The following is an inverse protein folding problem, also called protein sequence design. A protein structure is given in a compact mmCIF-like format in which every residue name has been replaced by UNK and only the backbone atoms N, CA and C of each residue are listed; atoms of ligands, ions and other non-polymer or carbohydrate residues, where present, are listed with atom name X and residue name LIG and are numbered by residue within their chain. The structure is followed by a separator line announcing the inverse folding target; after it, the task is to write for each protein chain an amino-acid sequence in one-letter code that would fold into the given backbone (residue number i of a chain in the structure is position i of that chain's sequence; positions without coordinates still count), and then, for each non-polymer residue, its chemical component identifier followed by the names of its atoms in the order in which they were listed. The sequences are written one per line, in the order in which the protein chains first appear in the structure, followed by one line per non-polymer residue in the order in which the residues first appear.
data_IF_407011514039
#
_entry.id   IF_407011514039
#
_cell.length_a   1.000
_cell.length_b   1.000
_cell.length_c   1.000
_cell.angle_alpha   90.00
_cell.angle_beta   90.00
_cell.angle_gamma   90.00
#
_symmetry.space_group_name_H-M   'P 1'
#
loop_
_entity.id
_entity.type
_entity.pdbx_description
1 polymer ?
#
# COMPACT_ATOMS: atom_id res chain seq x y z
N UNK A 1 3.57 -12.37 7.27
CA UNK A 1 4.99 -11.55 6.90
C UNK A 1 5.78 -10.64 7.41
N UNK A 2 7.01 -11.08 7.66
CA UNK A 2 7.74 -10.21 8.79
C UNK A 2 8.26 -9.16 8.21
N UNK A 3 8.37 -8.77 6.97
CA UNK A 3 8.98 -7.28 6.53
C UNK A 3 7.79 -6.60 5.60
N UNK A 4 7.78 -5.18 5.46
CA UNK A 4 6.72 -4.41 4.93
C UNK A 4 7.37 -3.36 4.46
N UNK A 5 7.50 -2.86 2.97
CA UNK A 5 7.46 -1.88 2.78
C UNK A 5 6.65 -0.74 2.17
N UNK A 6 6.70 0.43 2.89
CA UNK A 6 5.64 1.34 3.12
C UNK A 6 6.03 2.54 1.89
N UNK A 7 5.33 3.32 1.29
CA UNK A 7 5.93 4.80 0.87
C UNK A 7 4.50 5.69 0.62
N UNK A 8 5.19 7.19 0.17
CA UNK A 8 4.47 8.45 0.39
C UNK A 8 5.06 8.93 -0.92
N UNK A 9 3.73 9.83 -1.73
CA UNK A 9 5.05 10.78 -2.38
C UNK A 9 4.30 11.86 -2.39
N UNK A 10 5.58 12.80 -2.70
CA UNK A 10 5.84 14.55 -2.48
C UNK A 10 5.93 14.89 -0.85
N UNK A 11 4.72 14.65 0.19
CA UNK A 11 4.84 15.33 1.40
C UNK A 11 4.92 13.55 2.33
N UNK A 12 5.51 14.04 3.24
CA UNK A 12 5.15 12.98 4.46
C UNK A 12 3.79 13.34 5.36
N UNK A 13 3.36 14.85 5.56
CA UNK A 13 2.47 14.87 6.60
C UNK A 13 1.01 14.76 5.68
N UNK A 14 0.91 14.13 3.97
CA UNK A 14 -0.59 13.62 3.51
C UNK A 14 -0.21 12.87 2.72
N UNK A 15 -1.24 12.08 2.57
CA UNK A 15 -1.27 10.61 1.67
C UNK A 15 -1.85 10.92 0.37
N UNK A 16 -1.77 10.54 -0.63
CA UNK A 16 -1.31 8.55 0.00
C UNK A 16 -0.56 7.78 -0.03
N UNK A 17 -0.90 6.78 0.92
CA UNK A 17 0.45 6.33 1.67
C UNK A 17 0.27 4.79 0.92
N UNK A 18 1.00 3.90 0.22
CA UNK A 18 1.36 3.02 -0.52
C UNK A 18 1.92 1.81 0.63
N UNK A 19 0.83 0.98 1.21
CA UNK A 19 1.26 0.20 2.02
C UNK A 19 1.57 -1.31 1.52
N UNK A 20 1.20 -1.84 0.76
CA UNK A 20 1.53 -3.25 0.17
C UNK A 20 1.31 -3.60 -1.28
N UNK A 21 1.97 -4.41 -1.60
CA UNK A 21 1.97 -5.48 -2.91
C UNK A 21 0.89 -6.43 -3.15
N UNK A 22 0.43 -7.12 -4.89
CA UNK A 22 -0.14 -7.94 -4.78
C UNK A 22 0.01 -9.20 -3.87
N UNK A 23 0.73 -9.00 -3.03
CA UNK A 23 1.35 -10.67 -2.00
C UNK A 23 1.20 -9.92 -1.02
N UNK A 24 1.21 -9.03 -0.70
CA UNK A 24 1.07 -8.53 0.64
C UNK A 24 -0.37 -9.02 1.58
N UNK A 25 0.20 -9.64 3.04
CA UNK A 25 -1.13 -10.09 3.98
C UNK A 25 -2.51 -9.20 3.72
N UNK A 26 -3.54 -10.16 3.21
CA UNK A 26 -4.98 -9.56 2.91
C UNK A 26 -5.55 -9.22 4.57
N UNK A 27 -4.93 -10.03 5.68
CA UNK A 27 -5.76 -9.47 6.59
C UNK A 27 -5.40 -8.10 7.15
N UNK A 28 -3.94 -8.12 7.29
CA UNK A 28 -3.45 -6.65 7.65
C UNK A 28 -3.62 -5.55 6.55
N UNK A 29 -3.46 -5.80 5.55
CA UNK A 29 -4.43 -4.37 4.36
C UNK A 29 -5.54 -4.65 4.82
N UNK A 30 -7.06 -5.00 5.55
CA UNK A 30 -7.68 -5.28 5.46
C UNK A 30 -8.15 -4.20 6.96
N UNK A 31 -7.09 -4.26 7.89
CA UNK A 31 -6.91 -3.87 9.52
C UNK A 31 -6.66 -2.40 8.94
N UNK A 32 -5.87 -2.21 7.78
CA UNK A 32 -5.18 -0.71 7.64
C UNK A 32 -6.35 -0.28 6.96
N UNK A 33 -7.14 -0.90 6.70
CA UNK A 33 -8.48 0.07 5.69
C UNK A 33 -7.41 0.48 4.35
N UNK A 34 -7.07 -0.11 4.06
CA UNK A 34 -6.26 -0.12 2.41
C UNK A 34 -7.15 -0.14 0.95
N UNK A 35 -7.14 0.41 0.52
CA UNK A 35 -7.72 0.37 -1.23
C UNK A 35 -6.65 0.09 -2.50
N UNK A 36 -7.37 -1.79 -2.75
CA UNK A 36 -6.45 -1.84 -3.87
C UNK A 36 -6.87 -1.17 -5.01
N UNK A 37 -5.86 -1.04 -5.55
CA UNK A 37 -6.08 0.07 -6.95
C UNK A 37 -4.67 -0.34 -7.63
N UNK A 38 -4.76 -0.62 -9.14
CA UNK A 38 -4.05 -0.74 -10.17
C UNK A 38 -4.17 0.32 -10.87
N UNK A 39 -2.37 0.81 -11.21
CA UNK A 39 -2.23 1.91 -11.81
C UNK A 39 -2.19 1.40 -13.06
N UNK A 40 -2.79 2.57 -14.25
CA UNK A 40 -3.12 1.49 -15.38
C UNK A 40 -2.54 0.73 -16.07
N UNK A 41 -0.52 1.55 -15.86
CA UNK A 41 0.39 1.13 -16.23
C UNK A 41 1.02 0.45 -15.78
N UNK A 42 1.10 -0.21 -14.53
CA UNK A 42 1.38 -1.51 -13.80
C UNK A 42 1.14 -2.96 -14.83
N UNK A 43 2.05 -3.68 -14.45
CA UNK A 43 2.16 -5.29 -15.11
C UNK A 43 0.71 -5.84 -14.57
#
# INVERSE_FOLDING_TARGET
MPYLFVSTRIRLESGPTVVGDEQSDPELMAHLGAKYFHEKWNN
#
